data_IF_570601679931
#
_entry.id   IF_570601679931
#
_cell.length_a   1.000
_cell.length_b   1.000
_cell.length_c   1.000
_cell.angle_alpha   90.00
_cell.angle_beta   90.00
_cell.angle_gamma   90.00
#
_symmetry.space_group_name_H-M   'P 1'
#
loop_
_entity.id
_entity.type
_entity.pdbx_description
1 polymer ?
#
# COMPACT_ATOMS: atom_id res chain seq x y z
N UNK A 1 13.22 -26.45 -12.62
CA UNK A 1 13.45 -24.80 -12.83
C UNK A 1 12.49 -24.13 -11.66
N UNK A 2 13.18 -22.91 -11.38
CA UNK A 2 11.68 -21.89 -10.39
C UNK A 2 10.78 -21.18 -11.55
N UNK A 3 9.38 -22.01 -11.10
CA UNK A 3 8.39 -21.54 -11.63
C UNK A 3 7.66 -20.63 -10.98
N UNK A 4 7.36 -19.20 -11.27
CA UNK A 4 6.45 -17.83 -10.69
C UNK A 4 5.22 -18.06 -11.43
N UNK A 5 4.36 -17.98 -10.81
CA UNK A 5 2.85 -18.01 -11.93
C UNK A 5 1.79 -16.88 -10.74
N UNK A 6 1.30 -15.85 -11.49
CA UNK A 6 -0.14 -14.79 -11.10
C UNK A 6 -1.39 -15.60 -11.36
N UNK A 7 -2.11 -15.54 -10.27
CA UNK A 7 -3.07 -15.96 -10.65
C UNK A 7 -4.28 -14.96 -9.86
N UNK A 8 -5.58 -14.89 -10.60
CA UNK A 8 -7.11 -13.96 -9.83
C UNK A 8 -7.68 -14.83 -9.96
N UNK A 9 -8.30 -14.95 -8.75
CA UNK A 9 -9.76 -15.40 -8.14
C UNK A 9 -10.85 -14.10 -7.78
N UNK A 10 -12.35 -14.42 -7.89
CA UNK A 10 -13.42 -13.76 -7.66
C UNK A 10 -13.51 -13.82 -6.00
N UNK A 11 -13.12 -11.83 -5.61
CA UNK A 11 -13.46 -11.67 -4.40
C UNK A 11 -14.43 -12.29 -3.24
N UNK A 12 -14.37 -12.41 -2.12
CA UNK A 12 -16.00 -12.75 -1.27
C UNK A 12 -16.66 -11.73 -1.44
N UNK A 13 -17.90 -11.05 -1.26
CA UNK A 13 -18.72 -10.29 -0.23
C UNK A 13 -18.64 -10.17 0.55
N UNK A 14 -18.24 -9.15 1.46
CA UNK A 14 -18.44 -8.65 2.93
C UNK A 14 -19.92 -8.63 3.25
N UNK A 15 -20.45 -10.10 3.32
CA UNK A 15 -21.96 -10.13 3.71
C UNK A 15 -22.29 -9.33 5.20
N UNK A 16 -21.15 -9.29 6.08
CA UNK A 16 -21.80 -8.26 7.61
C UNK A 16 -22.05 -6.96 7.05
N UNK A 17 -21.22 -6.55 6.50
CA UNK A 17 -21.13 -5.21 6.20
C UNK A 17 -21.90 -5.09 4.71
N UNK A 18 -22.76 -6.05 4.29
CA UNK A 18 -23.58 -5.86 2.62
C UNK A 18 -22.44 -4.88 1.92
N UNK A 19 -21.15 -5.39 1.88
CA UNK A 19 -20.31 -4.71 0.53
C UNK A 19 -19.98 -5.83 -0.20
N UNK A 20 -20.49 -5.41 -1.82
CA UNK A 20 -19.97 -5.84 -2.81
C UNK A 20 -18.64 -5.80 -3.28
N UNK A 21 -17.69 -6.75 -3.10
CA UNK A 21 -16.45 -6.44 -3.93
C UNK A 21 -16.19 -6.27 -5.59
N UNK A 22 -15.57 -5.82 -6.12
CA UNK A 22 -15.47 -5.47 -7.40
C UNK A 22 -14.31 -5.49 -7.91
N UNK A 23 -13.49 -6.29 -7.27
CA UNK A 23 -11.65 -5.80 -7.45
C UNK A 23 -11.59 -8.24 -7.23
N UNK A 24 -10.75 -8.44 -8.27
CA UNK A 24 -10.46 -9.62 -7.96
C UNK A 24 -9.00 -9.60 -6.86
N UNK A 25 -9.28 -10.79 -6.08
CA UNK A 25 -8.68 -11.16 -5.41
C UNK A 25 -7.20 -12.24 -5.99
N UNK A 26 -6.21 -11.19 -6.17
CA UNK A 26 -4.75 -12.16 -6.73
C UNK A 26 -3.99 -12.57 -5.75
N UNK A 27 -3.43 -13.29 -6.05
CA UNK A 27 -2.16 -15.10 -5.24
C UNK A 27 -0.93 -15.02 -6.51
N UNK A 28 0.27 -15.59 -6.06
CA UNK A 28 1.59 -15.73 -6.45
C UNK A 28 1.86 -17.23 -6.03
N UNK A 29 2.35 -17.71 -7.59
CA UNK A 29 2.50 -19.19 -6.74
C UNK A 29 3.85 -19.58 -6.83
N UNK A 30 5.19 -19.74 -6.06
CA UNK A 30 6.50 -20.06 -6.51
C UNK A 30 6.52 -21.75 -6.19
N UNK A 31 7.21 -22.01 -6.82
CA UNK A 31 7.87 -23.49 -6.94
C UNK A 31 8.80 -23.81 -7.65
N UNK A 32 9.25 -24.87 -7.22
CA UNK A 32 10.57 -25.99 -8.27
C UNK A 32 10.19 -27.17 -8.83
N UNK A 33 9.62 -27.27 -10.64
CA UNK A 33 8.81 -28.17 -10.89
C UNK A 33 10.13 -29.34 -11.14
N UNK A 34 11.52 -29.27 -10.77
CA UNK A 34 12.65 -30.56 -10.73
C UNK A 34 12.13 -31.19 -9.19
N UNK A 35 11.04 -30.38 -8.44
CA UNK A 35 11.08 -31.01 -6.87
C UNK A 35 10.25 -31.84 -6.50
N UNK A 36 9.90 -32.85 -6.13
CA UNK A 36 8.98 -33.68 -5.47
C UNK A 36 8.26 -33.00 -4.17
N UNK A 37 7.31 -32.21 -4.04
CA UNK A 37 6.56 -30.88 -3.70
C UNK A 37 5.86 -31.68 -2.20
N UNK A 38 6.34 -31.72 -1.09
CA UNK A 38 5.77 -32.14 0.13
C UNK A 38 4.90 -31.05 1.01
N UNK A 39 4.72 -29.66 0.43
CA UNK A 39 4.30 -29.29 1.73
C UNK A 39 3.85 -27.89 0.65
N UNK A 40 3.12 -27.01 1.23
CA UNK A 40 2.49 -25.95 1.15
C UNK A 40 2.98 -24.58 2.14
N UNK A 41 3.20 -23.84 1.79
CA UNK A 41 3.94 -23.03 2.45
C UNK A 41 3.22 -21.23 2.04
N UNK A 42 2.52 -20.44 3.14
CA UNK A 42 1.72 -19.41 2.69
C UNK A 42 2.70 -18.27 3.61
N UNK A 43 3.06 -17.39 2.54
CA UNK A 43 3.69 -15.68 2.45
C UNK A 43 2.49 -15.07 2.93
N UNK A 44 2.43 -14.46 4.17
CA UNK A 44 1.72 -13.63 4.41
C UNK A 44 2.07 -12.17 4.70
N UNK A 45 1.91 -10.99 4.57
CA UNK A 45 2.40 -9.58 4.49
C UNK A 45 1.71 -9.42 5.76
N UNK A 46 2.39 -8.35 6.24
CA UNK A 46 2.10 -7.82 7.76
C UNK A 46 0.84 -6.77 7.31
N UNK A 47 0.61 -6.53 8.40
CA UNK A 47 -0.63 -5.11 8.65
C UNK A 47 0.30 -3.96 8.22
N UNK A 48 -0.28 -2.92 7.84
CA UNK A 48 0.06 -1.53 7.53
C UNK A 48 1.08 -1.49 6.05
N UNK A 49 1.32 -2.94 5.72
CA UNK A 49 2.32 -2.74 4.16
C UNK A 49 1.53 -3.19 3.31
N UNK A 50 1.71 -2.68 2.15
CA UNK A 50 1.23 -3.29 1.05
C UNK A 50 1.26 -4.98 0.17
N UNK A 51 0.77 -5.66 0.06
CA UNK A 51 0.44 -6.92 0.00
C UNK A 51 1.89 -7.45 -0.96
N UNK A 52 1.64 -6.92 -2.09
CA UNK A 52 2.91 -6.88 -3.33
C UNK A 52 4.28 -5.99 -2.99
N UNK A 53 4.68 -6.05 -1.74
CA UNK A 53 5.93 -5.58 -1.24
C UNK A 53 6.97 -6.94 -2.16
N UNK A 54 8.25 -6.15 -2.64
CA UNK A 54 9.53 -6.72 -3.25
C UNK A 54 9.96 -8.14 -2.70
N UNK A 55 10.27 -7.07 -1.02
CA UNK A 55 10.75 -8.30 -0.46
C UNK A 55 10.06 -9.83 -0.18
N UNK A 56 8.11 -9.74 -0.33
CA UNK A 56 8.03 -10.67 0.17
C UNK A 56 7.90 -11.49 -1.03
N UNK A 57 8.16 -11.04 -2.43
CA UNK A 57 8.62 -11.95 -3.21
C UNK A 57 9.67 -13.18 -3.39
N UNK A 58 10.98 -12.17 -3.04
CA UNK A 58 12.67 -12.54 -2.51
C UNK A 58 12.10 -13.54 -1.68
N UNK A 59 11.42 -13.53 -0.33
CA UNK A 59 11.23 -14.58 0.35
C UNK A 59 10.78 -15.89 -0.42
N UNK A 60 9.57 -15.51 -0.87
CA UNK A 60 8.79 -16.70 -2.07
C UNK A 60 9.68 -17.26 -2.46
N UNK A 61 10.78 -16.76 -3.05
CA UNK A 61 11.52 -17.36 -4.34
C UNK A 61 12.23 -18.10 -3.88
N UNK A 62 13.13 -17.55 -2.76
CA UNK A 62 13.68 -17.93 -1.80
C UNK A 62 13.82 -19.81 -1.57
N UNK A 63 12.08 -19.42 -0.81
CA UNK A 63 12.11 -20.36 -0.04
C UNK A 63 11.92 -22.11 -0.89
N UNK A 64 10.92 -21.39 -1.90
CA UNK A 64 10.39 -22.18 -3.30
C UNK A 64 11.94 -23.00 -3.73
N UNK A 65 12.92 -21.85 -3.66
CA UNK A 65 14.16 -22.42 -4.50
C UNK A 65 15.17 -23.72 -3.37
N UNK A 66 15.32 -23.84 -2.13
CA UNK A 66 15.75 -24.16 -1.18
C UNK A 66 15.15 -25.28 -0.70
N UNK A 67 13.58 -25.39 -0.75
CA UNK A 67 13.19 -26.38 0.31
C UNK A 67 12.01 -26.80 -1.13
N UNK A 68 11.80 -28.55 -0.85
CA UNK A 68 10.59 -29.25 -1.21
C UNK A 68 9.21 -28.80 -0.81
N UNK A 69 9.10 -27.37 -1.37
CA UNK A 69 7.28 -26.32 -1.05
C UNK A 69 7.44 -25.88 -2.36
N UNK A 70 5.69 -25.64 -2.59
CA UNK A 70 5.16 -24.95 -3.38
C UNK A 70 4.95 -23.64 -1.71
N UNK A 71 4.88 -22.51 -2.32
CA UNK A 71 5.03 -20.81 -1.86
C UNK A 71 3.96 -20.53 -2.57
N UNK A 72 2.63 -19.87 -1.87
CA UNK A 72 1.47 -18.85 -1.82
C UNK A 72 1.54 -17.82 -1.53
N UNK A 73 1.54 -16.89 -2.17
CA UNK A 73 1.70 -14.94 -1.44
C UNK A 73 0.22 -14.58 -2.29
N UNK A 74 -1.00 -14.73 -1.12
CA UNK A 74 -2.36 -14.21 -1.36
C UNK A 74 -2.07 -12.32 -0.75
N UNK A 75 -2.40 -11.65 -1.93
CA UNK A 75 -2.65 -10.32 -1.92
C UNK A 75 -4.05 -9.87 -1.68
N UNK A 76 -3.93 -9.99 -0.25
CA UNK A 76 -5.37 -10.34 0.30
C UNK A 76 -5.62 -8.54 0.41
N UNK A 77 -6.47 -8.25 0.50
CA UNK A 77 -7.63 -6.67 1.06
C UNK A 77 -7.22 -6.63 2.29
N UNK A 78 -5.97 -5.55 2.23
CA UNK A 78 -5.36 -5.24 4.00
C UNK A 78 -5.66 -3.89 3.88
N UNK A 79 -5.46 -3.57 5.20
CA UNK A 79 -4.99 -1.76 5.03
C UNK A 79 -3.68 -1.39 4.79
N UNK A 80 -3.52 -0.80 3.40
CA UNK A 80 -2.32 0.08 3.27
C UNK A 80 -2.04 0.97 3.89
N UNK A 81 -1.04 1.42 4.45
CA UNK A 81 -0.71 2.54 5.22
C UNK A 81 0.46 3.25 3.69
N UNK A 82 0.93 2.63 3.03
CA UNK A 82 2.13 2.51 2.17
C UNK A 82 2.01 3.10 1.08
N UNK A 83 2.16 4.34 0.52
CA UNK A 83 2.48 5.11 -0.96
C UNK A 83 3.24 4.18 -1.72
N UNK A 84 3.21 3.76 -2.97
CA UNK A 84 4.02 3.25 -3.46
C UNK A 84 4.22 3.49 -5.11
N UNK A 85 4.60 2.78 -6.22
CA UNK A 85 4.92 3.51 -7.39
C UNK A 85 3.94 2.35 -8.17
N UNK A 86 3.72 1.34 -7.44
CA UNK A 86 2.47 0.41 -8.08
C UNK A 86 0.41 1.13 -7.53
N UNK A 87 0.03 1.61 -8.13
CA UNK A 87 -0.89 2.02 -7.97
C UNK A 87 -2.14 1.23 -7.68
N UNK A 88 -2.26 0.13 -7.99
CA UNK A 88 -3.12 -0.79 -7.63
C UNK A 88 -3.23 -1.61 -6.55
N UNK A 89 -1.94 -1.17 -5.57
CA UNK A 89 -1.46 -1.43 -4.16
C UNK A 89 -1.36 0.13 -3.67
N UNK A 90 -1.57 1.11 -3.80
CA UNK A 90 -0.69 2.19 -3.34
C UNK A 90 -1.83 2.67 -2.50
N UNK A 91 -1.87 3.03 -1.29
CA UNK A 91 -2.69 3.97 -0.42
C UNK A 91 -2.33 5.73 -1.27
N UNK A 92 -3.51 5.93 -1.46
CA UNK A 92 -3.41 7.63 -1.64
C UNK A 92 -3.45 8.49 -0.23
N UNK A 93 -3.20 9.92 -0.47
CA UNK A 93 -3.47 10.80 0.70
C UNK A 93 -4.38 12.08 0.19
N UNK A 94 -5.57 11.81 1.09
CA UNK A 94 -6.67 12.83 1.28
C UNK A 94 -6.71 13.24 2.19
N UNK A 95 -7.58 14.83 1.71
CA UNK A 95 -7.19 16.09 3.04
C UNK A 95 -8.91 16.14 3.26
N UNK A 96 -9.26 15.38 4.52
CA UNK A 96 -11.07 16.08 4.79
C UNK A 96 -10.99 17.30 5.44
N UNK A 97 -11.82 17.71 5.81
CA UNK A 97 -12.30 19.34 6.07
C UNK A 97 -11.50 19.46 7.74
N UNK A 98 -11.12 18.28 8.57
CA UNK A 98 -10.64 18.50 9.53
C UNK A 98 -8.72 18.34 9.77
N UNK A 99 -8.46 18.10 8.48
CA UNK A 99 -6.93 18.10 8.02
C UNK A 99 -6.52 19.25 7.39
N UNK A 100 -7.04 20.19 7.08
CA UNK A 100 -6.80 21.63 6.29
C UNK A 100 -6.23 22.21 7.17
N UNK A 101 -6.38 22.71 8.42
CA UNK A 101 -6.39 23.46 9.31
C UNK A 101 -4.51 23.13 9.69
N UNK A 102 -4.15 22.23 9.88
CA UNK A 102 -3.07 21.25 9.64
C UNK A 102 -2.12 21.48 8.50
N UNK A 103 -2.91 21.07 7.57
CA UNK A 103 -1.89 21.62 5.99
C UNK A 103 -1.74 23.37 5.65
N UNK A 104 -2.69 23.94 5.95
CA UNK A 104 -2.55 25.12 5.98
C UNK A 104 -1.56 25.59 6.94
N UNK A 105 -1.63 25.57 7.82
CA UNK A 105 -0.56 25.28 9.15
C UNK A 105 1.04 24.91 8.32
N UNK A 106 1.39 24.07 8.23
CA UNK A 106 2.46 23.53 7.72
C UNK A 106 2.53 24.31 6.21
N UNK A 107 2.16 24.50 5.00
CA UNK A 107 2.06 25.70 4.37
C UNK A 107 2.59 26.82 4.66
N UNK A 108 2.19 27.77 5.29
CA UNK A 108 2.64 28.82 5.61
C UNK A 108 4.19 28.80 6.42
N UNK A 109 4.13 27.97 7.45
CA UNK A 109 5.59 27.64 7.94
C UNK A 109 6.57 27.40 6.94
N UNK A 110 6.47 27.13 5.38
CA UNK A 110 6.83 27.01 4.40
C UNK A 110 7.08 28.11 3.52
N UNK A 111 6.48 29.60 3.96
CA UNK A 111 6.06 30.16 3.06
C UNK A 111 5.25 30.25 2.12
N UNK A 112 4.30 29.15 2.03
CA UNK A 112 3.34 28.65 0.85
C UNK A 112 1.98 29.03 1.57
N UNK A 113 1.73 30.15 1.18
CA UNK A 113 0.35 30.75 0.69
C UNK A 113 -0.61 30.32 0.62
N UNK A 114 -1.40 29.52 1.01
CA UNK A 114 -2.83 28.87 0.17
C UNK A 114 -3.85 29.48 0.21
N UNK A 115 -4.33 30.47 -1.38
CA UNK A 115 -5.30 30.89 -1.29
C UNK A 115 -6.67 29.68 -1.58
N UNK A 116 -7.61 30.15 -0.76
CA UNK A 116 -9.22 29.60 -0.71
C UNK A 116 -8.46 27.88 -0.74
N UNK A 117 -7.83 27.23 0.53
CA UNK A 117 -7.49 25.82 0.83
C UNK A 117 -9.14 25.04 0.86
N UNK A 118 -9.37 24.18 -0.06
CA UNK A 118 -10.34 23.34 0.54
C UNK A 118 -9.65 21.76 0.40
N UNK A 119 -10.64 21.20 0.30
CA UNK A 119 -10.56 19.63 0.01
C UNK A 119 -10.44 19.19 -1.18
N UNK A 120 -10.92 19.77 -2.44
CA UNK A 120 -10.51 19.46 -3.41
C UNK A 120 -9.32 19.96 -4.39
N UNK A 121 -8.38 21.09 -3.76
CA UNK A 121 -7.09 21.34 -4.10
C UNK A 121 -6.48 21.62 -2.97
N UNK A 122 -6.57 20.62 -1.93
CA UNK A 122 -5.42 20.16 -0.96
C UNK A 122 -4.65 19.55 -1.50
N UNK A 123 -4.44 18.57 -2.62
CA UNK A 123 -3.65 17.55 -2.39
C UNK A 123 -2.64 18.28 -3.99
N UNK A 124 -3.24 19.38 -4.69
CA UNK A 124 -1.93 20.06 -5.64
C UNK A 124 -0.79 21.15 -4.09
N UNK A 125 -1.56 21.70 -3.19
CA UNK A 125 -0.53 22.64 -2.26
C UNK A 125 -0.12 21.52 -1.88
N UNK A 126 -0.30 20.30 -0.88
CA UNK A 126 0.41 18.99 -1.09
C UNK A 126 1.52 18.60 -1.45
N UNK A 127 1.60 18.65 -2.38
CA UNK A 127 2.41 18.13 -4.00
C UNK A 127 3.57 19.58 -3.76
N UNK A 128 2.80 20.84 -4.02
CA UNK A 128 4.31 22.05 -4.15
C UNK A 128 4.89 21.82 -2.97
N UNK A 129 3.94 21.37 -1.31
CA UNK A 129 4.86 21.51 -0.20
C UNK A 129 6.01 20.25 -0.50
N UNK A 130 5.94 19.32 -0.63
CA UNK A 130 6.81 18.04 -0.92
C UNK A 130 7.60 18.28 -1.90
N UNK A 131 7.79 19.09 -3.03
CA UNK A 131 8.62 19.22 -4.26
C UNK A 131 9.18 20.49 -3.26
N UNK A 132 8.48 21.56 -2.60
CA UNK A 132 9.37 22.26 -2.15
C UNK A 132 10.53 21.86 -0.93
N UNK A 133 9.97 21.07 -0.23
CA UNK A 133 11.01 20.16 0.79
C UNK A 133 12.17 19.51 0.52
N UNK A 134 11.58 18.57 -0.57
CA UNK A 134 12.57 17.69 -1.53
C UNK A 134 14.34 19.16 -1.66
N UNK A 135 13.76 20.33 -2.96
CA UNK A 135 14.25 21.50 -3.20
C UNK A 135 14.86 21.80 -1.82
N UNK A 136 14.72 22.09 -0.69
CA UNK A 136 15.54 22.31 0.67
C UNK A 136 16.44 21.42 1.19
N UNK A 137 16.38 20.55 1.00
CA UNK A 137 16.88 19.11 1.33
C UNK A 137 17.82 18.80 0.06
N UNK A 138 17.94 19.08 -0.83
CA UNK A 138 19.23 19.07 -1.66
C UNK A 138 19.96 20.01 -2.30
N UNK A 139 19.18 21.34 -1.60
CA UNK A 139 20.03 22.59 -1.00
C UNK A 139 21.15 22.94 0.43
N UNK A 140 20.77 21.24 1.13
CA UNK A 140 21.35 21.43 2.61
C UNK A 140 21.14 22.59 3.34
N UNK A 141 19.42 23.36 3.47
CA UNK A 141 18.38 23.95 4.19
C UNK A 141 17.68 23.71 5.06
N UNK A 142 17.32 21.69 5.17
CA UNK A 142 16.45 21.66 5.60
C UNK A 142 17.57 19.95 5.38
N UNK A 143 17.77 18.94 6.95
CA UNK A 143 17.85 17.88 7.93
C UNK A 143 17.18 16.92 6.65
N UNK A 144 18.37 15.96 5.74
CA UNK A 144 17.89 15.04 5.04
C UNK A 144 16.53 14.00 5.66
N UNK A 145 16.66 13.96 7.63
CA UNK A 145 15.60 13.12 7.79
C UNK A 145 14.40 13.93 8.50
N UNK A 146 14.08 15.20 7.82
CA UNK A 146 13.09 16.18 8.06
C UNK A 146 11.82 15.36 7.35
N UNK A 147 10.35 15.16 8.78
CA UNK A 147 9.47 14.90 7.88
C UNK A 147 8.60 16.23 8.45
N UNK A 148 7.87 16.63 7.26
CA UNK A 148 6.32 17.59 7.94
C UNK A 148 5.28 16.73 8.71
N UNK A 149 4.64 16.91 9.47
CA UNK A 149 3.71 16.65 10.41
C UNK A 149 2.91 17.55 9.93
N UNK A 150 1.56 16.67 9.66
CA UNK A 150 0.16 17.20 9.63
C UNK A 150 -0.47 16.01 9.63
N UNK A 151 -2.02 15.91 9.39
CA UNK A 151 -2.99 15.28 9.61
C UNK A 151 -3.44 15.21 8.27
N UNK A 152 -3.27 14.14 7.97
CA UNK A 152 -3.97 13.57 6.49
C UNK A 152 -4.97 12.27 6.47
N UNK A 153 -5.82 12.14 5.50
CA UNK A 153 -6.67 10.99 5.54
C UNK A 153 -6.21 9.44 4.41
N UNK A 154 -5.87 8.34 4.89
CA UNK A 154 -5.39 7.48 3.88
C UNK A 154 -6.68 6.86 3.01
N UNK A 155 -6.64 6.76 1.65
CA UNK A 155 -7.77 6.32 0.75
C UNK A 155 -6.69 4.88 0.30
N UNK A 156 -7.74 3.85 0.58
CA UNK A 156 -6.99 2.23 0.56
C UNK A 156 -7.15 2.30 -1.15
N UNK A 157 -5.94 1.52 -1.65
CA UNK A 157 -6.08 1.37 -3.10
C UNK A 157 -6.88 0.45 -3.63
N UNK A 158 -7.18 1.18 -4.62
CA UNK A 158 -8.93 0.85 -5.67
C UNK A 158 -9.72 0.92 -5.21
N UNK A 159 -10.04 1.92 -4.08
CA UNK A 159 -11.63 2.17 -3.35
C UNK A 159 -12.40 0.67 -2.89
N UNK A 160 -11.56 0.00 -2.89
CA UNK A 160 -12.04 -1.56 -2.10
C UNK A 160 -11.95 -1.51 -0.65
N UNK A 161 -13.22 -1.94 -0.07
CA UNK A 161 -12.97 -2.08 1.57
C UNK A 161 -11.52 -2.34 1.96
N UNK A 162 -10.95 -2.17 2.63
CA UNK A 162 -10.17 -2.93 3.38
C UNK A 162 -10.58 -3.34 5.01
N UNK A 163 -10.13 -4.54 5.43
CA UNK A 163 -10.78 -5.59 6.25
C UNK A 163 -9.69 -5.82 7.57
N UNK A 164 -9.95 -5.57 9.16
CA UNK A 164 -9.08 -5.61 9.38
C UNK A 164 -9.52 -7.37 10.27
N UNK A 165 -10.75 -8.10 9.61
CA UNK A 165 -10.43 -9.27 10.68
C UNK A 165 -11.09 -10.22 10.05
N UNK A 166 -12.22 -11.15 10.03
CA UNK A 166 -12.21 -12.69 9.56
C UNK A 166 -12.28 -12.87 8.32
N UNK A 167 -12.11 -11.38 7.33
CA UNK A 167 -12.19 -11.01 5.76
C UNK A 167 -11.08 -11.41 5.41
N UNK A 168 -10.35 -10.88 5.73
CA UNK A 168 -8.93 -10.85 5.64
C UNK A 168 -8.43 -12.33 5.86
N UNK A 169 -8.98 -13.43 6.24
CA UNK A 169 -9.01 -14.30 6.71
C UNK A 169 -9.32 -15.67 5.90
N UNK A 170 -9.82 -15.18 4.97
CA UNK A 170 -11.38 -15.88 3.95
C UNK A 170 -11.10 -15.33 2.97
N UNK A 171 -10.19 -14.39 2.85
CA UNK A 171 -9.47 -14.30 0.87
C UNK A 171 -8.23 -14.92 0.93
#
# INVERSE_FOLDING_TARGET
>A
MLINQTFEIDSCDDVELNIKRTSKLEYRISYDDEKDIKAIVFVIGGYGANANISFLDFDREYIAKNFDVVVVHVFYHCFCARISNNKKYSASISFMEEDLLSLSKILLDFGINPQNLDCKNSTKYYELLIQHIITLKSQGKLAQNYQAKFTSTFIPPNGDYQNYGIMAAID
#
